data_IF_747876386667
#
_entry.id   IF_747876386667
#
_cell.length_a   1.000
_cell.length_b   1.000
_cell.length_c   1.000
_cell.angle_alpha   90.00
_cell.angle_beta   90.00
_cell.angle_gamma   90.00
#
_symmetry.space_group_name_H-M   'P 1'
#
loop_
_entity.id
_entity.type
_entity.pdbx_description
1 polymer ?
#
# COMPACT_ATOMS: atom_id res chain seq x y z
N UNK A 1 6.00 -8.60 3.16
CA UNK A 1 5.31 -7.86 2.21
C UNK A 1 6.92 -7.26 1.70
N UNK A 2 7.28 -6.43 0.59
CA UNK A 2 8.50 -5.54 -0.01
C UNK A 2 8.21 -4.29 -0.16
N UNK A 3 9.23 -3.03 0.01
CA UNK A 3 8.70 -2.11 0.42
C UNK A 3 10.37 -1.55 0.32
N UNK A 4 10.40 0.06 0.43
CA UNK A 4 11.66 0.63 0.34
C UNK A 4 11.58 1.95 0.44
N UNK A 5 12.59 2.26 0.71
CA UNK A 5 12.58 3.98 0.91
C UNK A 5 12.63 4.45 -0.66
N UNK A 6 11.68 5.60 -0.48
CA UNK A 6 11.58 6.20 -1.95
C UNK A 6 12.51 7.39 -1.91
N UNK A 7 13.12 6.88 -2.88
CA UNK A 7 14.95 8.01 -3.24
C UNK A 7 13.90 9.62 -2.59
N UNK A 8 15.09 10.22 -2.50
CA UNK A 8 15.18 11.88 -2.36
C UNK A 8 14.26 12.33 -1.72
N UNK A 9 13.95 11.18 -0.26
CA UNK A 9 12.70 11.91 0.23
C UNK A 9 13.47 11.70 1.66
N UNK A 10 12.90 12.39 2.76
CA UNK A 10 13.21 12.38 4.18
C UNK A 10 12.25 11.67 5.09
N UNK A 11 12.33 10.68 4.75
CA UNK A 11 11.83 8.99 5.76
C UNK A 11 10.57 9.06 5.22
N UNK A 12 10.11 8.67 3.51
CA UNK A 12 9.12 8.06 3.12
C UNK A 12 9.51 7.01 2.61
N UNK A 13 8.74 6.25 2.27
CA UNK A 13 8.87 5.00 1.85
C UNK A 13 7.46 4.43 1.00
N UNK A 14 7.81 3.42 0.32
CA UNK A 14 6.95 2.87 -1.00
C UNK A 14 6.96 1.03 -0.42
N UNK A 15 5.17 0.94 -0.14
CA UNK A 15 4.79 -0.50 -0.11
C UNK A 15 4.64 -1.13 -1.55
N UNK A 16 5.47 -2.04 -2.45
CA UNK A 16 5.35 -2.26 -3.75
C UNK A 16 4.66 -3.54 -3.57
N UNK A 17 4.72 -4.14 -2.93
CA UNK A 17 3.51 -5.64 -2.85
C UNK A 17 3.20 -5.94 -1.45
N UNK A 18 2.11 -6.40 -1.48
CA UNK A 18 2.10 -7.32 -0.53
C UNK A 18 1.51 -8.94 -1.08
N UNK A 19 1.77 -9.95 -1.46
CA UNK A 19 1.05 -11.11 -1.95
C UNK A 19 1.19 -12.23 -1.00
N UNK A 20 0.36 -12.59 -1.27
CA UNK A 20 -0.45 -14.09 -0.15
C UNK A 20 -1.07 -14.90 -1.01
N UNK A 21 -0.63 -16.17 -0.93
CA UNK A 21 -1.08 -17.18 -1.71
C UNK A 21 -2.30 -17.38 -1.47
N UNK A 22 -3.32 -18.05 -2.54
CA UNK A 22 -4.67 -17.40 -2.54
C UNK A 22 -5.33 -18.21 -1.65
N UNK A 23 -4.75 -19.81 -1.31
CA UNK A 23 -5.66 -20.60 -0.37
C UNK A 23 -5.47 -20.35 1.06
N UNK A 24 -4.96 -19.12 1.37
CA UNK A 24 -4.31 -18.74 2.89
C UNK A 24 -5.11 -17.04 2.98
N UNK A 25 -5.81 -17.04 1.56
CA UNK A 25 -6.46 -15.31 1.88
C UNK A 25 -7.35 -15.68 3.15
N UNK A 26 -7.45 -14.33 4.01
CA UNK A 26 -8.82 -14.01 4.88
C UNK A 26 -8.33 -14.24 6.21
N UNK A 27 -7.54 -15.28 6.18
CA UNK A 27 -6.95 -15.66 7.72
C UNK A 27 -5.61 -14.63 8.26
N UNK A 28 -5.67 -13.48 8.03
CA UNK A 28 -4.81 -11.94 8.43
C UNK A 28 -3.44 -12.63 8.07
N UNK A 29 -3.09 -12.92 7.11
CA UNK A 29 -1.70 -12.93 6.68
C UNK A 29 -1.27 -11.43 6.31
N UNK A 30 -2.21 -11.11 5.75
CA UNK A 30 -1.73 -9.62 4.96
C UNK A 30 -1.76 -8.78 5.56
N UNK A 31 -2.24 -8.52 6.64
CA UNK A 31 -2.26 -7.70 7.99
C UNK A 31 -1.04 -7.76 8.85
N UNK A 32 -0.70 -9.15 9.16
CA UNK A 32 0.92 -9.88 9.60
C UNK A 32 1.71 -9.30 8.74
N UNK A 33 1.93 -9.27 7.46
CA UNK A 33 2.92 -8.80 7.01
C UNK A 33 3.02 -7.67 6.83
N UNK A 34 2.11 -6.70 6.53
CA UNK A 34 1.99 -5.17 6.73
C UNK A 34 2.68 -4.67 7.67
N UNK A 35 1.78 -4.86 9.35
CA UNK A 35 2.45 -4.62 10.49
C UNK A 35 3.77 -4.80 10.83
N UNK A 36 4.31 -6.38 9.97
CA UNK A 36 6.19 -6.29 10.58
C UNK A 36 6.64 -5.31 9.28
N UNK A 37 6.05 -4.61 8.21
CA UNK A 37 6.81 -3.89 7.12
C UNK A 37 6.75 -2.23 8.20
N UNK A 38 5.77 -1.70 8.60
CA UNK A 38 5.33 -0.67 9.40
C UNK A 38 6.15 -0.94 10.23
N UNK A 39 6.60 -1.52 11.18
CA UNK A 39 7.30 -1.56 12.13
C UNK A 39 8.63 -1.41 12.09
N UNK A 40 9.42 -1.75 10.85
CA UNK A 40 10.20 -1.97 10.48
C UNK A 40 10.58 -0.41 9.79
N UNK A 41 9.82 0.15 8.89
CA UNK A 41 9.60 1.40 8.39
C UNK A 41 9.48 2.63 9.52
N UNK A 42 8.80 2.30 10.85
CA UNK A 42 9.03 3.01 12.01
C UNK A 42 10.67 2.75 12.52
N UNK A 43 11.01 2.22 12.94
CA UNK A 43 12.41 1.24 13.31
C UNK A 43 13.40 1.64 12.36
N UNK A 44 13.29 2.31 11.12
CA UNK A 44 14.43 2.76 10.35
C UNK A 44 14.09 4.49 10.05
N UNK A 45 13.41 5.21 11.14
CA UNK A 45 12.94 6.52 10.78
C UNK A 45 12.00 6.72 9.83
N UNK A 46 11.34 5.86 9.27
CA UNK A 46 10.35 6.54 8.34
C UNK A 46 9.06 7.09 8.78
N UNK A 47 8.27 7.87 7.65
CA UNK A 47 7.11 8.63 8.82
C UNK A 47 5.94 8.26 8.08
N UNK A 48 6.24 7.92 7.04
CA UNK A 48 5.27 8.10 5.78
C UNK A 48 5.51 6.69 5.32
N UNK A 49 4.04 5.91 4.72
CA UNK A 49 4.34 4.90 4.49
C UNK A 49 3.46 5.15 2.86
N UNK A 50 3.19 4.72 1.50
CA UNK A 50 2.77 5.03 0.18
C UNK A 50 2.52 3.57 -0.01
N UNK A 51 1.50 3.52 -0.89
CA UNK A 51 0.68 1.85 -1.47
C UNK A 51 0.19 2.65 -2.37
N UNK A 52 0.37 1.84 -3.82
CA UNK A 52 -0.27 2.56 -5.11
C UNK A 52 -1.02 1.31 -5.68
N UNK A 53 -1.48 1.12 -6.08
CA UNK A 53 -2.89 -0.02 -6.94
C UNK A 53 -3.76 0.89 -8.01
N UNK A 54 -4.49 0.07 -8.40
CA UNK A 54 -4.93 0.27 -9.83
C UNK A 54 -6.91 0.28 -9.45
N UNK A 55 -7.33 1.15 -10.17
CA UNK A 55 -8.44 1.92 -10.11
C UNK A 55 -9.75 0.75 -10.18
N UNK A 56 -9.57 0.11 -11.28
CA UNK A 56 -10.55 -1.42 -11.68
C UNK A 56 -11.01 -1.90 -10.33
N UNK A 57 -12.45 -2.03 -10.43
CA UNK A 57 -12.86 -3.11 -10.08
C UNK A 57 -12.06 -4.56 -9.31
N UNK A 58 -11.39 -4.97 -10.19
CA UNK A 58 -10.76 -6.34 -9.46
C UNK A 58 -9.35 -5.61 -8.35
N UNK A 59 -9.39 -4.43 -8.11
CA UNK A 59 -8.43 -3.82 -7.19
C UNK A 59 -9.18 -3.77 -6.22
N UNK A 60 -10.81 -3.72 -6.09
CA UNK A 60 -11.32 -2.90 -4.70
C UNK A 60 -10.78 -4.09 -3.56
N UNK A 61 -10.82 -5.00 -3.41
CA UNK A 61 -10.47 -5.60 -1.96
C UNK A 61 -9.12 -4.85 -1.65
N UNK A 62 -8.41 -5.06 -2.93
CA UNK A 62 -6.63 -4.35 -2.12
C UNK A 62 -7.08 -2.81 -1.92
N UNK A 63 -7.97 -2.26 -2.12
CA UNK A 63 -8.17 -0.56 -2.34
C UNK A 63 -9.33 -0.85 0.10
N UNK A 64 -9.77 -1.07 -0.38
CA UNK A 64 -10.73 -1.28 1.38
C UNK A 64 -9.81 -1.93 2.02
N UNK A 65 -8.62 -3.38 1.46
CA UNK A 65 -7.75 -3.34 2.54
C UNK A 65 -6.88 -2.39 3.21
N UNK A 66 -6.12 -1.57 2.39
CA UNK A 66 -5.70 -0.46 2.79
C UNK A 66 -6.50 0.34 3.50
N UNK A 67 -7.68 0.92 3.70
CA UNK A 67 -8.68 1.61 3.70
C UNK A 67 -8.20 0.79 5.81
N UNK A 68 -9.36 -0.15 5.78
CA UNK A 68 -9.47 -0.94 6.89
C UNK A 68 -8.19 -1.10 7.37
N UNK A 69 -7.14 -0.67 6.61
CA UNK A 69 -5.49 -0.96 7.45
C UNK A 69 -4.92 0.54 8.02
N UNK A 70 -5.80 1.53 8.11
CA UNK A 70 -6.12 2.88 8.36
C UNK A 70 -4.78 3.85 7.64
N UNK A 71 -4.56 3.31 6.10
CA UNK A 71 -4.27 4.20 5.32
C UNK A 71 -5.49 4.96 4.60
N UNK A 72 -5.04 6.60 4.27
CA UNK A 72 -6.29 7.57 3.62
C UNK A 72 -6.04 7.78 2.03
N UNK A 73 -6.77 7.94 1.46
CA UNK A 73 -6.77 7.50 -0.01
C UNK A 73 -6.17 9.42 0.00
N UNK A 74 -5.17 9.52 -0.33
CA UNK A 74 -4.30 10.57 -0.42
C UNK A 74 -4.81 11.08 -1.90
N UNK A 75 -4.32 10.56 -3.10
CA UNK A 75 -4.43 10.79 -4.66
C UNK A 75 -5.24 9.83 -5.15
N UNK A 76 -5.74 10.29 -6.25
CA UNK A 76 -6.09 9.76 -7.93
C UNK A 76 -5.85 9.85 -8.93
N UNK A 77 -5.11 9.64 -9.77
CA UNK A 77 -4.23 10.09 -11.24
C UNK A 77 -5.41 9.25 -12.32
N UNK A 78 -6.47 9.68 -12.72
CA UNK A 78 -7.30 9.38 -13.90
C UNK A 78 -6.87 8.54 -15.19
N UNK A 79 -6.83 7.66 -15.71
CA UNK A 79 -7.07 7.05 -16.67
C UNK A 79 -4.96 7.10 -16.97
N UNK A 80 -4.47 6.58 -15.63
CA UNK A 80 -3.00 6.90 -15.75
C UNK A 80 -2.04 5.70 -16.24
N UNK A 81 -2.71 4.34 -16.14
CA UNK A 81 -2.34 3.01 -16.57
C UNK A 81 -3.02 2.95 -18.02
N UNK A 82 -3.91 3.12 -18.14
CA UNK A 82 -5.17 3.06 -19.44
C UNK A 82 -5.95 4.32 -19.15
N UNK A 83 -6.79 4.40 -20.64
CA UNK A 83 -8.07 4.60 -20.28
C UNK A 83 -8.98 4.07 -19.57
N UNK A 84 -9.56 4.39 -18.69
CA UNK A 84 -10.62 3.38 -17.65
C UNK A 84 -9.64 3.02 -16.01
N UNK A 85 -8.45 3.23 -16.27
CA UNK A 85 -7.45 2.38 -15.60
C UNK A 85 -7.23 3.59 -14.59
N UNK A 86 -7.20 3.95 -13.56
CA UNK A 86 -6.71 4.87 -12.54
C UNK A 86 -5.44 4.43 -11.66
N UNK A 87 -4.96 5.27 -11.42
CA UNK A 87 -3.90 5.41 -10.26
C UNK A 87 -4.47 5.69 -9.55
N UNK A 88 -4.30 4.54 -7.64
CA UNK A 88 -5.08 5.28 -6.21
C UNK A 88 -3.83 5.03 -5.52
N UNK A 89 -3.39 6.25 -5.12
CA UNK A 89 -2.24 6.08 -4.05
C UNK A 89 -2.52 6.20 -2.97
N UNK A 90 -2.31 5.43 -1.85
CA UNK A 90 -3.15 5.48 -0.10
C UNK A 90 -1.76 5.96 0.20
N UNK A 91 -1.86 6.87 1.26
CA UNK A 91 -0.92 6.70 2.80
C UNK A 91 -0.82 6.72 3.74
N UNK A 92 -0.13 6.25 4.61
CA UNK A 92 -0.17 5.94 6.40
C UNK A 92 1.10 6.94 6.67
N UNK A 93 0.45 7.45 7.59
CA UNK A 93 1.45 8.19 8.78
C UNK A 93 2.37 7.20 10.04
N UNK A 94 3.25 7.16 10.11
CA UNK A 94 4.01 6.25 11.14
C UNK A 94 4.05 6.24 12.06
#
# INVERSE_FOLDING_TARGET
>A
ACYGQRPLTQGAYDLYWIAVDKNHHRQGIGEILLDEAEKQVKARGGRLLIAETAGKPAFESTQRFYLRSGYELEARIRDFYSPGDDLVVFTKRL
#
